data_IF_320539003152
#
_entry.id   IF_320539003152
#
_cell.length_a   1.000
_cell.length_b   1.000
_cell.length_c   1.000
_cell.angle_alpha   90.00
_cell.angle_beta   90.00
_cell.angle_gamma   90.00
#
_symmetry.space_group_name_H-M   'P 1'
#
loop_
_entity.id
_entity.type
_entity.pdbx_description
1 polymer ?
#
# COMPACT_ATOMS: atom_id res chain seq x y z
N UNK A 1 44.55 -20.01 -41.86
CA UNK A 1 44.91 -19.39 -40.99
C UNK A 1 43.26 -18.98 -40.64
N UNK A 2 43.34 -18.40 -39.04
CA UNK A 2 42.63 -17.62 -38.33
C UNK A 2 41.21 -17.12 -39.23
N UNK A 3 39.81 -16.80 -38.83
CA UNK A 3 39.59 -17.74 -37.49
C UNK A 3 38.15 -17.08 -37.08
N UNK A 4 37.23 -16.80 -36.30
CA UNK A 4 36.39 -16.40 -34.87
C UNK A 4 34.76 -16.33 -35.75
N UNK A 5 34.12 -17.55 -34.77
CA UNK A 5 32.76 -17.19 -34.89
C UNK A 5 32.17 -15.54 -34.15
N UNK A 6 31.01 -15.05 -34.67
CA UNK A 6 30.81 -14.23 -33.45
C UNK A 6 28.87 -14.52 -33.29
N UNK A 7 28.41 -14.89 -32.62
CA UNK A 7 27.27 -15.55 -32.53
C UNK A 7 26.23 -14.39 -31.67
N UNK A 8 25.64 -13.44 -31.94
CA UNK A 8 25.32 -12.12 -31.10
C UNK A 8 23.55 -12.59 -31.59
N UNK A 9 22.92 -13.30 -30.30
CA UNK A 9 21.80 -13.61 -30.13
C UNK A 9 20.81 -12.03 -29.86
N UNK A 10 20.10 -11.40 -30.36
CA UNK A 10 19.61 -10.29 -29.87
C UNK A 10 18.12 -10.63 -28.73
N UNK A 11 19.09 -10.42 -27.85
CA UNK A 11 17.84 -11.10 -26.88
C UNK A 11 16.86 -9.33 -26.16
N UNK A 12 16.01 -9.36 -26.85
CA UNK A 12 15.16 -8.26 -26.71
C UNK A 12 14.35 -8.80 -25.70
N UNK A 13 14.51 -8.15 -24.07
CA UNK A 13 13.53 -8.13 -23.14
C UNK A 13 12.76 -7.14 -23.43
N UNK A 14 11.44 -7.82 -24.14
CA UNK A 14 9.93 -7.15 -24.05
C UNK A 14 9.73 -6.93 -22.63
N UNK A 15 9.60 -5.36 -21.47
CA UNK A 15 9.07 -5.23 -20.58
C UNK A 15 7.86 -6.07 -20.60
N UNK A 16 7.81 -6.56 -19.78
CA UNK A 16 6.41 -7.56 -19.06
C UNK A 16 5.46 -6.58 -18.77
N UNK A 17 4.51 -6.19 -19.73
CA UNK A 17 3.44 -4.95 -18.95
C UNK A 17 2.74 -5.75 -18.24
N UNK A 18 2.44 -5.54 -16.54
CA UNK A 18 2.01 -5.65 -15.61
C UNK A 18 0.52 -5.28 -15.45
N UNK A 19 -0.43 -5.43 -16.27
CA UNK A 19 -1.82 -5.13 -16.21
C UNK A 19 -2.11 -5.08 -14.53
N UNK A 20 -2.40 -3.94 -14.04
CA UNK A 20 -2.77 -3.81 -13.04
C UNK A 20 -4.41 -3.92 -12.96
N UNK A 21 -5.05 -4.95 -12.33
CA UNK A 21 -6.23 -4.83 -12.28
C UNK A 21 -6.68 -4.12 -11.12
N UNK A 22 -8.32 -2.94 -11.65
CA UNK A 22 -8.59 -2.13 -10.51
C UNK A 22 -10.17 -2.28 -10.77
N UNK A 23 -10.96 -2.33 -9.36
CA UNK A 23 -11.98 -2.23 -9.16
C UNK A 23 -12.52 -1.11 -8.74
N UNK A 24 -13.83 -0.67 -8.92
CA UNK A 24 -14.47 0.33 -8.30
C UNK A 24 -15.09 0.36 -6.93
N UNK A 25 -14.96 0.73 -5.88
CA UNK A 25 -15.11 0.51 -4.70
C UNK A 25 -16.16 1.84 -4.33
N UNK A 26 -17.13 2.14 -4.08
CA UNK A 26 -18.15 3.64 -3.91
C UNK A 26 -17.25 4.05 -4.86
N UNK A 27 -17.14 4.30 -6.22
CA UNK A 27 -16.23 5.42 -7.11
C UNK A 27 -15.22 5.55 -7.21
N UNK A 28 -14.40 5.11 -5.85
CA UNK A 28 -12.66 5.05 -5.72
C UNK A 28 -11.94 3.83 -6.67
N UNK A 29 -11.28 3.77 -7.61
CA UNK A 29 -10.34 2.92 -7.71
C UNK A 29 -9.42 2.30 -6.76
N UNK A 30 -9.79 1.11 -6.54
CA UNK A 30 -8.93 0.47 -5.95
C UNK A 30 -8.38 -0.80 -6.13
N UNK A 31 -6.85 -0.99 -5.97
CA UNK A 31 -6.23 -1.57 -6.59
C UNK A 31 -5.03 -2.48 -5.70
N UNK A 32 -4.68 -4.08 -6.34
CA UNK A 32 -3.44 -4.50 -5.51
C UNK A 32 -1.83 -4.24 -6.18
N UNK A 33 -0.81 -4.05 -5.92
CA UNK A 33 -0.17 -3.92 -5.89
C UNK A 33 1.35 -3.99 -5.10
N UNK A 34 2.24 -4.85 -5.41
CA UNK A 34 2.99 -5.57 -4.32
C UNK A 34 2.47 -6.38 -3.20
N UNK A 35 1.42 -6.85 -2.92
CA UNK A 35 0.55 -7.44 -1.97
C UNK A 35 -0.26 -6.51 -1.26
N UNK A 36 -0.13 -5.54 -1.89
CA UNK A 36 -0.93 -4.10 -0.64
C UNK A 36 -1.98 -3.85 -1.65
N UNK A 37 -3.09 -3.45 -0.66
CA UNK A 37 -4.42 -3.30 -0.96
C UNK A 37 -4.35 -1.20 -1.42
N UNK A 38 -4.40 -0.80 -2.59
CA UNK A 38 -4.05 0.62 -2.81
C UNK A 38 -5.06 1.22 -3.14
N UNK A 39 -5.43 2.27 -2.90
CA UNK A 39 -6.62 3.35 -3.44
C UNK A 39 -6.06 4.94 -3.51
N UNK A 40 -6.66 6.04 -4.43
CA UNK A 40 -6.65 6.98 -4.26
C UNK A 40 -7.11 8.03 -4.13
N UNK A 41 -7.99 9.05 -3.18
CA UNK A 41 -8.46 10.29 -2.89
C UNK A 41 -7.69 10.82 -2.86
N UNK A 42 -8.76 12.54 -3.03
CA UNK A 42 -8.17 13.69 -2.85
C UNK A 42 -6.93 13.87 -3.25
N UNK A 43 -6.40 13.07 -4.54
CA UNK A 43 -4.93 13.50 -4.97
C UNK A 43 -3.36 12.47 -4.74
N UNK A 44 -4.44 12.17 -3.08
CA UNK A 44 -2.97 10.92 -2.94
C UNK A 44 -3.54 9.68 -2.80
N UNK A 45 -1.93 8.82 -2.95
CA UNK A 45 -2.37 7.42 -2.90
C UNK A 45 -2.21 7.24 -1.72
N UNK A 46 -3.04 5.58 -1.03
CA UNK A 46 -2.70 5.06 0.27
C UNK A 46 -2.82 3.69 -0.15
N UNK A 47 -2.18 3.03 1.55
CA UNK A 47 -2.16 1.38 0.92
C UNK A 47 -2.52 0.97 2.33
N UNK A 48 -3.32 -0.07 2.26
CA UNK A 48 -2.99 -1.36 3.97
C UNK A 48 -1.92 -1.69 4.04
N UNK A 49 -1.11 -1.98 5.03
CA UNK A 49 -0.25 -2.71 5.33
C UNK A 49 -0.06 -3.61 6.65
N UNK A 50 -0.38 -4.59 6.26
CA UNK A 50 -0.75 -5.98 7.57
C UNK A 50 0.66 -6.97 7.65
N UNK A 51 1.65 -6.17 6.58
CA UNK A 51 3.27 -6.89 6.74
C UNK A 51 3.48 -6.97 8.42
N UNK A 52 3.08 -5.68 8.66
CA UNK A 52 3.59 -5.53 10.24
C UNK A 52 3.18 -6.02 11.44
N UNK A 53 3.62 -5.92 12.28
CA UNK A 53 2.74 -6.36 13.85
C UNK A 53 1.31 -5.87 13.91
N UNK A 54 1.53 -3.86 14.08
CA UNK A 54 0.39 -3.44 14.11
C UNK A 54 -0.08 -3.03 12.42
N UNK A 55 -1.29 -3.26 12.02
CA UNK A 55 -2.22 -2.87 11.19
C UNK A 55 -2.15 -1.11 11.03
N UNK A 56 -1.57 -0.85 9.61
CA UNK A 56 -1.83 0.58 9.56
C UNK A 56 -2.16 1.12 7.73
N UNK A 57 -2.61 2.02 7.84
CA UNK A 57 -2.72 2.67 6.47
C UNK A 57 -1.73 3.46 6.11
N UNK A 58 -0.95 3.40 4.92
CA UNK A 58 0.16 4.35 4.27
C UNK A 58 -0.09 5.62 3.40
N UNK A 59 -0.25 7.00 3.73
CA UNK A 59 0.20 7.83 2.80
C UNK A 59 1.34 7.63 1.68
N UNK A 60 1.07 7.54 0.85
CA UNK A 60 2.55 7.41 0.48
C UNK A 60 3.76 8.27 0.05
N UNK A 61 3.21 9.44 -0.55
CA UNK A 61 3.81 10.82 -0.90
C UNK A 61 5.04 10.90 -0.02
N UNK A 62 4.21 11.18 0.87
CA UNK A 62 4.83 11.62 2.67
C UNK A 62 4.86 10.44 3.55
N UNK A 63 4.67 9.54 3.28
CA UNK A 63 5.28 8.73 4.20
C UNK A 63 4.56 8.31 5.60
N UNK A 64 3.24 8.53 5.55
CA UNK A 64 2.76 8.98 7.24
C UNK A 64 2.04 7.65 7.11
N UNK A 65 2.24 6.47 8.26
CA UNK A 65 1.87 5.84 8.49
C UNK A 65 0.60 5.96 10.15
N UNK A 66 -0.51 5.70 9.58
CA UNK A 66 -1.95 5.59 10.74
C UNK A 66 -2.22 4.39 10.83
N UNK A 67 -2.06 4.04 12.42
CA UNK A 67 -1.70 2.53 12.84
C UNK A 67 -3.16 2.68 13.50
N UNK A 68 -3.63 1.11 13.46
CA UNK A 68 -5.04 0.78 13.74
C UNK A 68 -5.20 -0.45 14.29
N UNK A 69 -6.35 -0.43 15.18
CA UNK A 69 -6.79 -2.15 15.67
C UNK A 69 -8.02 -2.32 15.09
N UNK A 70 -8.42 -3.60 15.12
CA UNK A 70 -10.15 -3.64 14.73
C UNK A 70 -10.24 -4.75 15.79
N UNK A 71 -11.36 -4.31 16.38
CA UNK A 71 -12.44 -5.25 16.83
C UNK A 71 -14.14 -5.31 16.14
N UNK A 72 -14.16 -6.73 15.75
CA UNK A 72 -14.98 -6.75 14.65
C UNK A 72 -15.78 -5.79 13.88
N UNK A 73 -16.28 -4.58 13.93
CA UNK A 73 -16.54 -3.60 12.91
C UNK A 73 -16.17 -1.79 13.44
N UNK A 74 -15.64 -1.86 14.41
CA UNK A 74 -14.99 -0.69 15.03
C UNK A 74 -13.47 -0.60 14.61
N UNK A 75 -12.95 0.51 14.41
CA UNK A 75 -11.60 0.75 14.42
C UNK A 75 -11.38 1.44 15.66
N UNK A 76 -10.12 1.35 16.35
CA UNK A 76 -9.38 1.98 17.28
C UNK A 76 -8.40 2.62 16.95
N UNK A 77 -7.69 3.61 17.57
CA UNK A 77 -6.51 4.30 17.43
C UNK A 77 -5.31 3.09 18.07
N UNK A 78 -4.35 2.90 17.42
CA UNK A 78 -3.25 1.83 17.39
C UNK A 78 -2.06 2.76 17.86
N UNK A 79 -1.22 2.04 18.39
CA UNK A 79 0.45 2.40 18.59
C UNK A 79 1.44 1.57 17.63
N UNK A 80 2.53 1.73 17.04
CA UNK A 80 3.79 0.80 16.70
C UNK A 80 4.24 0.08 17.69
N UNK A 81 4.12 -1.05 17.29
CA UNK A 81 5.24 -1.76 18.32
C UNK A 81 6.65 -1.22 18.45
N UNK A 82 7.73 -1.83 19.74
CA UNK A 82 8.44 -0.86 19.66
C UNK A 82 9.55 -1.28 18.10
N UNK A 83 9.64 -2.31 17.61
CA UNK A 83 10.60 -3.12 16.77
C UNK A 83 10.34 -2.11 15.52
N UNK A 84 8.52 -2.01 14.92
CA UNK A 84 7.89 -0.99 14.26
C UNK A 84 8.31 0.62 14.21
N UNK A 85 8.66 1.19 15.41
CA UNK A 85 9.17 2.51 15.70
C UNK A 85 10.33 2.85 15.09
N UNK A 86 11.54 2.14 14.75
CA UNK A 86 12.26 2.54 13.29
C UNK A 86 13.40 3.58 14.30
N UNK A 87 14.40 3.24 13.56
CA UNK A 87 15.85 3.80 13.95
C UNK A 87 15.66 5.10 13.79
N UNK A 88 16.32 6.55 14.44
CA UNK A 88 16.38 7.55 14.61
C UNK A 88 16.61 8.29 12.81
N UNK A 89 16.81 7.41 11.72
CA UNK A 89 16.94 7.96 10.32
C UNK A 89 16.23 7.64 9.93
N UNK A 90 14.78 6.63 10.27
CA UNK A 90 13.71 6.72 9.17
C UNK A 90 13.04 7.77 8.80
N UNK A 91 12.73 8.54 8.05
CA UNK A 91 11.67 9.88 7.92
C UNK A 91 10.03 9.27 7.41
N UNK A 92 9.72 8.28 8.71
CA UNK A 92 8.27 8.01 8.59
C UNK A 92 7.73 8.83 9.72
N UNK A 93 6.63 9.61 9.13
CA UNK A 93 5.51 10.14 10.10
C UNK A 93 4.79 8.91 10.74
N UNK A 94 4.22 9.23 12.02
CA UNK A 94 3.74 8.06 12.62
C UNK A 94 2.46 8.68 13.66
N UNK A 95 1.36 8.58 12.93
CA UNK A 95 -0.17 8.87 13.59
C UNK A 95 -0.77 7.80 13.87
N UNK A 96 -1.92 8.65 14.61
CA UNK A 96 -3.27 7.26 15.25
C UNK A 96 -4.19 7.34 14.01
N UNK A 97 -4.81 6.31 13.81
CA UNK A 97 -5.67 6.18 13.04
C UNK A 97 -7.08 7.36 13.07
N UNK A 98 -7.06 8.22 14.16
CA UNK A 98 -8.13 8.90 14.04
C UNK A 98 -7.71 10.51 13.61
N UNK A 99 -6.27 10.37 13.10
CA UNK A 99 -5.74 11.64 12.39
C UNK A 99 -5.80 11.73 11.16
N UNK A 100 -6.61 10.55 10.45
CA UNK A 100 -6.80 10.34 8.93
C UNK A 100 -7.19 11.69 8.75
N UNK A 101 -7.64 11.95 7.35
CA UNK A 101 -8.31 13.20 6.62
C UNK A 101 -9.62 12.59 6.80
N UNK A 102 -10.78 12.62 7.58
CA UNK A 102 -12.19 12.70 7.45
C UNK A 102 -12.76 11.24 6.57
N UNK A 103 -12.77 12.05 5.21
CA UNK A 103 -13.49 11.72 3.83
C UNK A 103 -12.27 10.15 3.81
N UNK A 104 -11.09 10.30 4.07
CA UNK A 104 -10.67 8.76 4.01
C UNK A 104 -10.87 8.25 5.05
N UNK A 105 -10.64 8.44 6.43
CA UNK A 105 -11.24 7.65 7.29
C UNK A 105 -12.56 6.92 7.21
N UNK A 106 -13.38 8.16 6.90
CA UNK A 106 -14.83 7.25 6.85
C UNK A 106 -15.26 5.95 5.27
N UNK A 107 -14.37 6.62 3.96
CA UNK A 107 -14.42 5.20 3.11
C UNK A 107 -13.43 4.27 3.66
N UNK A 108 -12.06 4.45 4.58
CA UNK A 108 -11.80 3.01 5.30
C UNK A 108 -12.92 2.20 5.81
N UNK A 109 -13.60 2.87 6.92
CA UNK A 109 -14.04 2.21 8.08
C UNK A 109 -15.56 1.64 7.42
N UNK A 110 -15.81 2.15 6.14
CA UNK A 110 -17.25 1.76 5.63
C UNK A 110 -16.99 0.62 4.46
N UNK A 111 -15.91 1.34 3.76
CA UNK A 111 -15.82 -0.26 2.96
C UNK A 111 -14.36 -1.64 2.99
N UNK A 112 -13.72 -1.64 4.17
CA UNK A 112 -13.03 -1.93 4.79
C UNK A 112 -12.78 -3.96 4.17
N UNK A 113 -14.10 -4.35 4.67
CA UNK A 113 -14.36 -5.70 3.96
C UNK A 113 -14.22 -5.79 2.52
N UNK A 114 -15.15 -5.30 1.66
CA UNK A 114 -14.79 -5.16 0.76
C UNK A 114 -13.27 -4.65 -0.30
N UNK A 115 -12.53 -3.72 0.32
CA UNK A 115 -10.94 -3.51 0.32
C UNK A 115 -10.52 -4.80 0.15
N UNK A 116 -10.29 -6.12 1.64
CA UNK A 116 -9.81 -6.90 2.07
C UNK A 116 -9.77 -8.36 1.29
N UNK A 117 -11.05 -8.09 0.34
CA UNK A 117 -11.58 -9.30 0.14
C UNK A 117 -10.97 -9.41 -1.58
N UNK A 118 -9.97 -8.14 -1.83
CA UNK A 118 -9.11 -8.41 -2.49
C UNK A 118 -8.02 -8.79 -3.00
N UNK A 119 -7.25 -8.95 -1.74
CA UNK A 119 -6.27 -9.93 -0.98
C UNK A 119 -6.17 -11.38 -0.83
#
# INVERSE_FOLDING_TARGET
MRGVLDLQRAAGNRAATVVVQRVLIAGVNVWVDGGYVHWSMNGNRYHFNFSTATPHVTLDGERIHYFFTRDGLEFKDARPEKSEQGGAHKKHTKKKFSELPDTVRDYVVTNFDAMLALL
#
